data_IF_190339970562
#
_entry.id   IF_190339970562
#
_cell.length_a   1.000
_cell.length_b   1.000
_cell.length_c   1.000
_cell.angle_alpha   90.00
_cell.angle_beta   90.00
_cell.angle_gamma   90.00
#
_symmetry.space_group_name_H-M   'P 1'
#
loop_
_entity.id
_entity.type
_entity.pdbx_description
1 polymer ?
#
# COMPACT_ATOMS: atom_id res chain seq x y z
N UNK A 1 -7.90 -3.09 -0.45
CA UNK A 1 -9.85 -3.58 -0.30
C UNK A 1 -9.97 -4.92 -0.50
N UNK A 2 -10.50 -5.62 0.13
CA UNK A 2 -10.63 -7.12 0.19
C UNK A 2 -11.88 -7.84 -0.86
N UNK A 3 -11.82 -8.17 -1.78
CA UNK A 3 -12.44 -8.73 -2.40
C UNK A 3 -13.17 -10.18 -2.61
N UNK A 4 -14.31 -11.08 -2.69
CA UNK A 4 -14.54 -12.42 -2.23
C UNK A 4 -14.87 -12.38 -3.62
N UNK A 5 -13.81 -13.61 -4.34
CA UNK A 5 -13.89 -13.98 -5.63
C UNK A 5 -14.90 -14.26 -6.48
N UNK A 6 -16.52 -14.11 -6.31
CA UNK A 6 -17.57 -13.84 -7.16
C UNK A 6 -17.79 -12.88 -7.71
N UNK A 7 -17.20 -11.73 -7.14
CA UNK A 7 -17.29 -10.22 -7.82
C UNK A 7 -16.58 -9.54 -8.60
N UNK A 8 -15.81 -10.78 -8.88
CA UNK A 8 -14.28 -10.50 -10.03
C UNK A 8 -14.56 -9.66 -11.35
N UNK A 9 -15.73 -10.09 -12.65
CA UNK A 9 -15.78 -9.68 -13.51
C UNK A 9 -16.02 -8.54 -13.71
N UNK A 10 -16.91 -7.97 -13.23
CA UNK A 10 -18.11 -7.11 -13.44
C UNK A 10 -17.33 -5.72 -12.68
N UNK A 11 -16.34 -5.46 -12.25
CA UNK A 11 -16.24 -4.77 -11.31
C UNK A 11 -14.36 -4.12 -11.14
N UNK A 12 -13.81 -5.72 -11.63
CA UNK A 12 -12.62 -5.38 -12.38
C UNK A 12 -11.98 -3.67 -12.92
N UNK A 13 -13.08 -3.86 -14.09
CA UNK A 13 -13.14 -2.38 -14.94
C UNK A 13 -13.09 -1.26 -14.15
N UNK A 14 -13.80 -1.16 -13.11
CA UNK A 14 -14.14 -0.24 -12.49
C UNK A 14 -12.83 -0.09 -11.30
N UNK A 15 -12.36 -0.96 -10.76
CA UNK A 15 -11.22 -0.77 -9.88
C UNK A 15 -10.20 -0.79 -10.36
N UNK A 16 -9.57 -0.67 -11.64
CA UNK A 16 -9.06 0.24 -12.56
C UNK A 16 -9.20 1.32 -12.38
N UNK A 17 -9.82 1.82 -13.07
CA UNK A 17 -10.28 3.08 -13.32
C UNK A 17 -10.31 3.95 -11.79
N UNK A 18 -10.08 3.16 -10.67
CA UNK A 18 -10.35 4.12 -9.12
C UNK A 18 -8.42 4.42 -9.27
N UNK A 19 -8.08 6.05 -9.04
CA UNK A 19 -7.23 5.95 -8.36
C UNK A 19 -6.69 6.49 -7.04
N UNK A 20 -7.83 5.84 -6.31
CA UNK A 20 -7.61 5.51 -4.91
C UNK A 20 -7.36 4.54 -4.37
N UNK A 21 -7.16 3.82 -5.45
CA UNK A 21 -7.04 1.80 -4.78
C UNK A 21 -5.56 1.73 -5.96
N UNK A 22 -4.73 1.98 -5.08
CA UNK A 22 -3.30 1.28 -5.33
C UNK A 22 -3.02 -0.02 -4.96
N UNK A 23 -3.62 -0.85 -4.09
CA UNK A 23 -3.89 -2.70 -3.72
C UNK A 23 -4.30 -2.85 -3.74
N UNK A 24 -5.32 -4.39 -4.32
CA UNK A 24 -5.84 -5.12 -4.05
C UNK A 24 -5.73 -6.70 -3.45
N UNK A 25 -6.09 -7.09 -2.58
CA UNK A 25 -5.58 -8.47 -2.68
C UNK A 25 -7.26 -9.48 -2.57
N UNK A 26 -7.02 -10.48 -3.40
CA UNK A 26 -7.95 -11.79 -3.35
C UNK A 26 -8.45 -12.83 -2.46
N UNK A 27 -9.31 -12.64 -1.88
CA UNK A 27 -9.15 -14.19 -1.09
C UNK A 27 -10.40 -14.99 -1.78
N UNK A 28 -9.42 -16.08 -2.28
CA UNK A 28 -10.80 -17.36 -2.69
C UNK A 28 -10.10 -18.82 -2.10
N UNK A 29 -11.36 -19.56 -1.99
CA UNK A 29 -11.05 -21.26 -1.78
C UNK A 29 -9.96 -21.60 -3.13
N UNK A 30 -10.18 -21.09 -4.02
CA UNK A 30 -9.28 -22.20 -5.31
C UNK A 30 -8.44 -20.85 -5.77
N UNK A 31 -6.89 -21.02 -5.55
CA UNK A 31 -6.19 -20.30 -6.11
C UNK A 31 -5.77 -20.04 -6.91
N UNK A 32 -6.16 -21.35 -7.70
CA UNK A 32 -5.19 -21.78 -9.21
C UNK A 32 -6.05 -21.50 -10.27
N UNK A 33 -7.18 -21.28 -9.85
CA UNK A 33 -8.84 -20.51 -10.84
C UNK A 33 -8.70 -19.66 -10.96
N UNK A 34 -8.50 -18.68 -9.75
CA UNK A 34 -8.14 -16.88 -9.71
C UNK A 34 -7.11 -16.59 -10.23
N UNK A 35 -5.56 -16.90 -10.15
CA UNK A 35 -4.67 -16.83 -10.50
C UNK A 35 -4.48 -16.37 -11.87
N UNK A 36 -4.62 -17.11 -13.16
CA UNK A 36 -4.47 -16.09 -13.92
C UNK A 36 -5.04 -15.10 -14.73
N UNK A 37 -6.39 -14.73 -13.76
CA UNK A 37 -7.20 -13.26 -14.21
C UNK A 37 -6.66 -12.38 -13.09
N UNK A 38 -6.01 -12.72 -12.10
CA UNK A 38 -5.59 -11.84 -11.13
C UNK A 38 -4.60 -11.24 -11.44
N UNK A 39 -3.32 -12.00 -12.43
CA UNK A 39 -2.40 -11.81 -13.13
C UNK A 39 -2.58 -10.49 -13.77
N UNK A 40 -3.57 -10.46 -14.86
CA UNK A 40 -3.85 -9.44 -15.66
C UNK A 40 -4.01 -8.05 -15.17
N UNK A 41 -4.50 -7.94 -13.91
CA UNK A 41 -4.50 -6.47 -13.28
C UNK A 41 -3.43 -6.35 -12.70
N UNK A 42 -2.91 -5.27 -12.77
CA UNK A 42 -1.92 -4.23 -12.20
C UNK A 42 -1.60 -4.01 -10.83
N UNK A 43 -3.09 -3.94 -10.51
CA UNK A 43 -3.09 -3.65 -8.96
C UNK A 43 -3.73 -4.61 -7.79
N UNK A 44 -3.52 -5.65 -8.25
CA UNK A 44 -3.59 -6.87 -7.70
C UNK A 44 -2.08 -7.41 -7.55
N UNK A 45 -2.17 -7.21 -6.16
CA UNK A 45 -0.94 -7.65 -5.40
C UNK A 45 -1.02 -8.96 -5.15
N UNK A 46 -1.81 -10.09 -4.95
CA UNK A 46 -1.86 -11.44 -4.88
C UNK A 46 -3.19 -12.17 -4.93
N UNK A 47 -3.46 -13.50 -4.61
CA UNK A 47 -4.40 -13.99 -4.10
C UNK A 47 -4.15 -14.82 -3.51
N UNK A 48 -5.14 -14.78 -2.33
CA UNK A 48 -5.07 -15.49 -1.11
C UNK A 48 -5.82 -16.47 -0.25
N UNK A 49 -5.52 -17.53 -0.18
CA UNK A 49 -6.69 -18.92 0.37
C UNK A 49 -6.63 -18.69 2.02
N UNK A 50 -5.97 -17.84 2.08
CA UNK A 50 -6.15 -17.84 4.01
C UNK A 50 -6.25 -16.74 4.35
N UNK A 51 -7.16 -16.07 4.90
CA UNK A 51 -6.94 -14.38 5.45
C UNK A 51 -6.23 -14.18 6.18
N UNK A 52 -5.24 -14.82 7.34
CA UNK A 52 -3.84 -14.66 7.71
C UNK A 52 -2.76 -14.18 6.82
N UNK A 53 -2.67 -14.52 5.75
CA UNK A 53 -1.72 -13.96 4.83
C UNK A 53 -2.18 -12.91 4.74
N UNK A 54 -3.20 -12.00 4.26
CA UNK A 54 -3.78 -11.27 3.63
C UNK A 54 -3.52 -9.88 4.97
N UNK A 55 -3.35 -10.36 5.83
CA UNK A 55 -3.06 -9.89 7.35
C UNK A 55 -1.76 -9.74 7.55
N UNK A 56 -0.95 -10.23 7.60
CA UNK A 56 0.39 -10.41 7.17
C UNK A 56 1.61 -9.19 5.95
N UNK A 57 0.50 -9.52 4.93
CA UNK A 57 0.97 -8.38 3.62
C UNK A 57 0.63 -6.97 4.17
N UNK A 58 -0.77 -7.26 5.09
CA UNK A 58 -1.02 -5.47 5.06
C UNK A 58 -0.02 -5.16 6.27
N UNK A 59 0.56 -5.98 7.51
CA UNK A 59 1.35 -5.46 8.52
C UNK A 59 2.33 -5.08 7.93
N UNK A 60 3.00 -5.71 6.30
CA UNK A 60 4.37 -5.70 6.21
C UNK A 60 3.85 -4.10 5.03
N UNK A 61 2.54 -3.85 4.54
CA UNK A 61 3.02 -2.61 3.62
C UNK A 61 2.29 -1.52 4.64
N UNK A 62 1.88 -2.02 5.89
CA UNK A 62 2.01 -0.42 7.11
C UNK A 62 3.01 -0.40 7.61
N UNK A 63 3.69 -1.11 7.94
CA UNK A 63 5.52 -0.32 7.82
C UNK A 63 6.58 0.00 7.26
N UNK A 64 5.83 -0.53 5.87
CA UNK A 64 6.87 0.01 5.06
C UNK A 64 6.12 1.88 4.66
N UNK A 65 4.77 1.68 4.34
CA UNK A 65 4.23 3.23 4.74
C UNK A 65 4.12 4.09 5.43
N UNK A 66 4.53 3.66 7.14
CA UNK A 66 4.67 4.13 8.13
C UNK A 66 6.17 4.65 8.26
N UNK A 67 7.12 4.49 7.26
CA UNK A 67 8.70 4.14 7.06
C UNK A 67 8.70 5.65 6.35
N UNK A 68 7.82 5.59 5.28
CA UNK A 68 7.83 6.43 3.96
C UNK A 68 6.97 7.59 4.85
N UNK A 69 5.89 7.42 5.50
CA UNK A 69 5.38 8.84 5.91
C UNK A 69 6.00 9.70 6.80
N UNK A 70 6.69 8.53 7.59
CA UNK A 70 7.79 9.61 8.61
C UNK A 70 8.88 9.97 7.70
N UNK A 71 9.51 9.43 6.54
CA UNK A 71 10.87 10.35 5.94
C UNK A 71 9.92 11.50 5.33
N UNK A 72 8.48 11.60 5.25
CA UNK A 72 8.35 12.67 4.49
C UNK A 72 8.32 13.97 5.63
N UNK A 73 7.73 13.04 7.09
CA UNK A 73 7.83 13.93 7.95
C UNK A 73 8.51 14.55 9.09
N UNK A 74 9.67 13.99 8.91
CA UNK A 74 10.91 14.25 9.67
C UNK A 74 12.09 13.56 9.30
N UNK A 75 12.79 15.27 8.40
CA UNK A 75 13.87 15.28 8.42
C UNK A 75 14.13 16.43 9.84
N UNK A 76 14.25 15.96 11.09
CA UNK A 76 14.63 16.86 12.21
C UNK A 76 15.87 17.59 11.30
N UNK A 77 15.14 19.07 11.33
CA UNK A 77 16.75 20.36 10.89
C UNK A 77 17.09 20.01 12.34
N UNK A 78 18.74 19.57 12.16
CA UNK A 78 19.19 19.46 13.50
C UNK A 78 19.43 20.79 14.35
N UNK A 79 18.78 20.82 15.97
CA UNK A 79 18.72 22.56 15.74
C UNK A 79 19.92 23.27 15.98
N UNK A 80 21.48 22.54 16.55
CA UNK A 80 22.66 23.46 15.79
C UNK A 80 22.52 23.55 14.50
N UNK A 81 21.45 23.85 12.89
CA UNK A 81 21.45 24.13 11.94
C UNK A 81 20.15 25.23 12.08
N UNK A 82 18.99 25.16 13.01
CA UNK A 82 18.01 26.20 12.89
C UNK A 82 18.86 27.01 14.26
N UNK A 83 19.78 26.80 14.91
CA UNK A 83 20.20 28.11 16.18
C UNK A 83 21.81 28.72 15.01
N UNK A 84 21.98 28.04 13.97
CA UNK A 84 23.34 28.95 13.10
C UNK A 84 22.19 29.46 11.87
N UNK A 85 21.30 29.58 11.66
CA UNK A 85 20.49 30.60 10.79
C UNK A 85 20.54 31.85 11.80
N UNK A 86 19.45 31.65 13.10
CA UNK A 86 19.35 32.55 14.31
C UNK A 86 20.41 33.66 14.33
N UNK A 87 21.46 32.64 14.92
CA UNK A 87 23.12 33.41 15.09
C UNK A 87 23.38 34.45 13.79
N UNK A 88 23.34 34.19 12.81
CA UNK A 88 24.14 34.76 11.81
C UNK A 88 22.78 36.07 11.17
N UNK A 89 21.98 35.76 11.77
CA UNK A 89 21.04 37.28 11.10
C UNK A 89 21.45 38.61 12.83
N UNK A 90 21.89 37.96 13.68
CA UNK A 90 21.86 38.45 15.07
C UNK A 90 23.50 39.25 15.06
N UNK A 91 24.39 38.85 13.83
CA UNK A 91 25.88 39.42 13.86
C UNK A 91 26.22 39.34 12.32
#
# INVERSE_FOLDING_TARGET
>A
MIVSGSVERKIIPDIEATPQLDSLYVFCGDQFYHEPWANKISKIKGVYTKIERICEELKIERKQYDRAMISISYKPINPSFMYSQLLKEVF
#
